data_IF_814753994566
#
_entry.id   IF_814753994566
#
_cell.length_a   1.000
_cell.length_b   1.000
_cell.length_c   1.000
_cell.angle_alpha   90.00
_cell.angle_beta   90.00
_cell.angle_gamma   90.00
#
_symmetry.space_group_name_H-M   'P 1'
#
loop_
_entity.id
_entity.type
_entity.pdbx_description
1 polymer ?
#
# COMPACT_ATOMS: atom_id res chain seq x y z
N UNK A 1 -0.38 22.03 -16.16
CA UNK A 1 -0.98 20.67 -16.12
C UNK A 1 -2.11 21.60 -14.43
N UNK A 2 -2.63 20.53 -14.04
CA UNK A 2 -3.20 20.65 -12.88
C UNK A 2 -2.70 21.10 -11.88
N UNK A 3 -2.81 21.80 -10.94
CA UNK A 3 -1.85 22.05 -9.81
C UNK A 3 -2.18 21.38 -8.52
N UNK A 4 -1.59 20.58 -8.07
CA UNK A 4 -1.68 19.68 -6.59
C UNK A 4 -1.35 20.01 -5.02
N UNK A 5 -1.03 20.02 -4.10
CA UNK A 5 -0.04 20.44 -2.95
C UNK A 5 -0.56 19.04 -2.17
N UNK A 6 0.33 18.87 -1.30
CA UNK A 6 0.21 17.70 0.25
C UNK A 6 0.37 18.14 1.27
N UNK A 7 -0.07 17.86 2.43
CA UNK A 7 -0.13 17.68 3.60
C UNK A 7 0.62 16.66 4.35
N UNK A 8 1.36 16.33 4.90
CA UNK A 8 1.75 15.21 5.22
C UNK A 8 2.57 15.13 6.28
N UNK A 9 3.51 14.34 7.37
CA UNK A 9 3.60 13.91 8.60
C UNK A 9 5.63 14.64 7.78
N UNK A 10 6.22 14.96 8.35
CA UNK A 10 7.51 15.53 8.53
C UNK A 10 7.39 17.10 8.02
N UNK A 11 6.34 17.85 7.33
CA UNK A 11 6.46 19.01 7.01
C UNK A 11 6.01 20.09 8.22
N UNK A 12 6.94 21.62 7.72
CA UNK A 12 6.94 22.45 9.25
C UNK A 12 5.35 22.85 8.92
N UNK A 13 5.48 23.66 10.09
CA UNK A 13 4.38 24.53 10.40
C UNK A 13 4.33 25.56 8.91
N UNK A 14 4.93 26.37 9.10
CA UNK A 14 4.92 27.36 8.00
C UNK A 14 5.16 26.72 6.48
N UNK A 15 5.15 25.42 6.29
CA UNK A 15 4.90 24.80 4.55
C UNK A 15 3.49 24.20 4.81
N UNK A 16 2.77 23.91 6.00
CA UNK A 16 1.81 23.46 5.54
C UNK A 16 1.23 24.59 5.94
N UNK A 17 1.04 25.38 6.85
CA UNK A 17 0.10 27.18 6.48
C UNK A 17 0.50 27.16 4.57
N UNK A 18 1.64 27.54 4.03
CA UNK A 18 1.81 28.08 2.60
C UNK A 18 0.98 26.82 1.78
N UNK A 19 1.16 25.92 2.19
CA UNK A 19 0.04 24.29 1.18
C UNK A 19 -1.11 24.68 1.53
N UNK A 20 -1.95 25.29 2.61
CA UNK A 20 -3.06 25.23 2.87
C UNK A 20 -3.35 26.50 2.31
N UNK A 21 -2.84 28.11 2.19
CA UNK A 21 -3.28 29.18 1.73
C UNK A 21 -3.18 28.75 0.22
N UNK A 22 -2.40 28.17 -0.80
CA UNK A 22 -2.42 28.26 -1.84
C UNK A 22 -3.90 27.52 -2.39
N UNK A 23 -4.55 26.35 -1.47
CA UNK A 23 -5.72 26.01 -1.47
C UNK A 23 -6.72 27.27 -1.43
N UNK A 24 -6.41 28.29 -0.57
CA UNK A 24 -8.18 29.10 -0.39
C UNK A 24 -7.85 30.32 -1.68
N UNK A 25 -6.56 30.96 -1.75
CA UNK A 25 -6.12 31.92 -2.26
C UNK A 25 -5.13 31.76 -3.89
N UNK A 26 -4.86 30.57 -4.33
CA UNK A 26 -4.09 29.96 -5.32
C UNK A 26 -4.73 28.81 -6.02
N UNK A 27 -4.37 28.47 -7.61
CA UNK A 27 -5.27 27.85 -8.27
C UNK A 27 -5.29 26.38 -8.30
N UNK A 28 -4.83 25.84 -7.12
CA UNK A 28 -4.95 24.47 -6.42
C UNK A 28 -6.46 23.99 -6.87
N UNK A 29 -6.20 22.71 -6.94
CA UNK A 29 -7.38 21.95 -7.35
C UNK A 29 -7.19 20.56 -6.62
N UNK A 30 -6.27 20.50 -5.98
CA UNK A 30 -5.87 18.81 -4.92
C UNK A 30 -4.99 19.09 -3.89
N UNK A 31 -5.58 19.05 -3.21
CA UNK A 31 -4.90 18.79 -1.62
C UNK A 31 -5.02 17.39 -1.34
N UNK A 32 -3.96 17.02 -0.88
CA UNK A 32 -3.39 15.68 -0.66
C UNK A 32 -3.01 15.63 0.74
N UNK A 33 -4.09 14.73 1.85
CA UNK A 33 -3.70 15.46 2.80
C UNK A 33 -3.57 13.59 3.75
N UNK A 34 -2.72 13.54 4.83
CA UNK A 34 -2.88 12.13 5.52
C UNK A 34 -4.00 12.39 6.98
N UNK A 35 -4.66 11.67 6.84
CA UNK A 35 -5.82 11.40 7.79
C UNK A 35 -5.22 12.08 9.30
N UNK A 36 -4.27 11.79 10.14
CA UNK A 36 -3.70 12.09 11.02
C UNK A 36 -4.10 13.70 11.20
N UNK A 37 -3.72 14.31 9.94
CA UNK A 37 -3.97 16.23 10.35
C UNK A 37 -5.19 16.22 9.89
N UNK A 38 -6.38 15.58 9.06
CA UNK A 38 -7.74 16.48 9.74
C UNK A 38 -7.73 16.45 10.98
N UNK A 39 -7.60 16.01 12.22
CA UNK A 39 -7.98 16.86 13.15
C UNK A 39 -7.01 18.04 13.83
N UNK A 40 -6.40 18.60 12.92
CA UNK A 40 -5.27 19.79 13.32
C UNK A 40 -6.00 20.88 13.52
N UNK A 41 -5.73 22.00 14.42
CA UNK A 41 -6.83 22.94 14.59
C UNK A 41 -6.83 24.28 12.95
N UNK A 42 -5.67 23.90 12.97
CA UNK A 42 -5.01 24.55 11.90
C UNK A 42 -5.62 23.90 10.74
N UNK A 43 -5.59 23.04 10.45
CA UNK A 43 -6.11 22.80 9.04
C UNK A 43 -7.76 22.61 9.42
N UNK A 44 -8.43 22.77 10.61
CA UNK A 44 -9.54 22.51 10.75
C UNK A 44 -10.56 24.24 10.24
N UNK A 45 -9.78 25.41 10.67
CA UNK A 45 -9.78 26.66 10.64
C UNK A 45 -9.72 27.00 9.26
N UNK A 46 -8.87 26.29 8.44
CA UNK A 46 -8.23 26.22 6.67
C UNK A 46 -9.02 26.11 5.91
N UNK A 47 -10.06 24.98 6.35
CA UNK A 47 -10.80 24.03 5.57
C UNK A 47 -11.59 24.91 5.29
N UNK A 48 -12.52 25.84 6.41
CA UNK A 48 -13.32 26.49 6.46
C UNK A 48 -13.58 27.93 5.36
N UNK A 49 -12.42 27.94 4.84
CA UNK A 49 -12.27 28.90 3.96
C UNK A 49 -12.19 28.13 2.70
N UNK A 50 -11.87 27.37 2.96
CA UNK A 50 -11.45 26.64 1.47
C UNK A 50 -13.30 26.03 0.61
N UNK A 51 -12.77 26.21 -0.61
CA UNK A 51 -14.56 25.98 -1.63
C UNK A 51 -13.96 24.60 -2.21
N UNK A 52 -14.71 23.22 -1.56
CA UNK A 52 -14.09 21.99 -1.59
C UNK A 52 -15.52 21.46 -1.85
N UNK A 53 -15.26 21.16 -3.19
CA UNK A 53 -15.64 20.06 -4.48
C UNK A 53 -16.21 18.70 -4.15
N UNK A 54 -14.88 17.85 -3.47
CA UNK A 54 -15.71 16.61 -3.81
C UNK A 54 -14.56 16.43 -2.14
N UNK A 55 -14.77 15.40 -1.81
CA UNK A 55 -13.71 14.58 -0.90
C UNK A 55 -13.60 13.02 -1.26
N UNK A 56 -12.09 12.93 -1.23
CA UNK A 56 -11.97 11.29 -2.04
C UNK A 56 -10.93 11.00 -1.00
N UNK A 57 -11.78 9.49 -0.33
CA UNK A 57 -11.37 9.11 0.25
C UNK A 57 -10.48 7.12 -0.24
N UNK A 58 -9.09 7.54 -0.51
CA UNK A 58 -8.30 6.58 -0.37
C UNK A 58 -7.96 5.38 0.29
N UNK A 59 -8.00 3.87 0.22
CA UNK A 59 -7.68 3.31 1.00
C UNK A 59 -8.72 3.10 1.87
N UNK A 60 -9.95 3.12 1.41
CA UNK A 60 -11.00 3.56 2.41
C UNK A 60 -11.22 2.17 3.35
N UNK A 61 -11.08 1.13 3.25
CA UNK A 61 -10.87 0.25 4.17
C UNK A 61 -10.45 -0.15 5.53
N UNK A 62 -9.06 1.05 5.25
CA UNK A 62 -8.83 1.38 6.81
C UNK A 62 -9.54 2.01 7.83
N UNK A 63 -10.62 2.55 7.56
CA UNK A 63 -12.09 3.19 8.66
C UNK A 63 -12.47 2.03 8.91
N UNK A 64 -12.57 0.61 8.26
CA UNK A 64 -13.23 -0.26 9.49
C UNK A 64 -11.95 -1.04 10.17
N UNK A 65 -12.40 -1.61 10.94
CA UNK A 65 -11.94 -2.33 12.18
C UNK A 65 -12.27 -3.98 11.79
N UNK A 66 -12.96 -4.36 10.79
CA UNK A 66 -13.47 -5.23 10.09
C UNK A 66 -12.02 -5.64 8.87
N UNK A 67 -11.53 -4.75 8.32
CA UNK A 67 -10.62 -4.26 7.35
C UNK A 67 -9.18 -5.36 8.39
N UNK A 68 -8.16 -5.49 7.03
CA UNK A 68 -7.52 -6.34 7.71
C UNK A 68 -6.12 -4.72 7.77
N UNK A 69 -6.52 -3.55 7.63
CA UNK A 69 -5.44 -2.56 7.95
C UNK A 69 -6.10 -1.56 8.73
N UNK A 70 -6.31 -1.41 9.70
CA UNK A 70 -7.34 -0.79 10.71
C UNK A 70 -6.70 0.38 10.94
N UNK A 71 -7.11 1.81 10.57
CA UNK A 71 -6.05 2.78 11.11
C UNK A 71 -7.00 3.83 11.82
N UNK A 72 -7.25 4.01 13.19
CA UNK A 72 -7.85 4.55 13.68
C UNK A 72 -7.92 6.63 13.12
N UNK A 73 -7.10 6.87 12.79
CA UNK A 73 -6.72 8.00 12.29
C UNK A 73 -7.85 8.57 11.06
N UNK A 74 -8.17 7.51 9.99
CA UNK A 74 -8.92 7.63 8.99
C UNK A 74 -10.56 7.70 10.17
N UNK A 75 -11.14 7.49 11.20
CA UNK A 75 -12.41 7.81 12.14
C UNK A 75 -12.29 9.23 11.91
N UNK A 76 -11.20 10.04 11.58
CA UNK A 76 -11.54 11.71 11.75
C UNK A 76 -11.98 12.11 10.59
N UNK A 77 -12.21 11.43 9.62
CA UNK A 77 -12.39 11.86 8.32
C UNK A 77 -14.46 12.12 8.06
N UNK A 78 -14.77 11.20 9.43
CA UNK A 78 -16.03 11.28 9.55
C UNK A 78 -16.32 12.72 10.27
N UNK A 79 -15.35 13.25 10.88
CA UNK A 79 -15.43 14.25 11.43
C UNK A 79 -15.52 15.68 10.48
N UNK A 80 -14.99 15.65 9.13
CA UNK A 80 -14.72 16.21 8.18
C UNK A 80 -16.28 16.03 7.18
N UNK A 81 -16.75 15.22 7.34
CA UNK A 81 -18.04 15.49 6.90
C UNK A 81 -18.96 16.16 7.55
N UNK A 82 -19.32 16.44 9.31
CA UNK A 82 -20.43 17.13 9.38
C UNK A 82 -19.63 18.68 9.14
N UNK A 83 -18.38 19.13 8.98
CA UNK A 83 -17.65 20.07 8.36
C UNK A 83 -18.32 20.33 7.52
N UNK A 84 -18.40 19.48 6.48
CA UNK A 84 -18.97 19.39 5.13
C UNK A 84 -19.89 18.64 4.79
N UNK A 85 -21.33 18.94 5.02
CA UNK A 85 -22.38 17.59 4.79
C UNK A 85 -22.67 17.61 3.17
N UNK A 86 -22.98 18.46 2.83
CA UNK A 86 -23.18 19.06 1.43
C UNK A 86 -22.28 18.22 0.02
N UNK A 87 -21.19 18.30 0.59
CA UNK A 87 -19.59 17.69 -0.10
C UNK A 87 -20.08 16.51 -0.47
N UNK A 88 -20.26 15.87 -1.97
CA UNK A 88 -20.44 14.49 -2.12
C UNK A 88 -18.76 13.78 -1.21
N UNK A 89 -18.55 12.62 -1.65
CA UNK A 89 -17.51 11.59 -0.97
C UNK A 89 -17.76 10.26 -2.16
N UNK A 90 -16.22 10.03 -2.53
CA UNK A 90 -15.65 8.80 -3.27
C UNK A 90 -15.03 8.34 -2.39
N UNK A 91 -15.39 6.57 -1.59
CA UNK A 91 -14.84 6.15 -1.26
C UNK A 91 -14.18 4.64 -2.07
N UNK A 92 -12.55 4.96 -2.31
CA UNK A 92 -11.86 3.76 -3.05
C UNK A 92 -11.19 3.23 -2.09
N UNK A 93 -11.36 1.70 -2.41
CA UNK A 93 -11.06 0.31 -1.86
C UNK A 93 -10.61 -0.93 -3.04
N UNK A 94 -9.72 -1.70 -2.79
CA UNK A 94 -8.80 -2.45 -4.20
C UNK A 94 -9.57 -4.00 -2.91
N UNK A 95 -9.84 -4.12 -1.65
CA UNK A 95 -9.76 -4.82 -1.26
C UNK A 95 -10.77 -5.22 -0.17
N UNK A 96 -12.30 -4.71 -0.31
CA UNK A 96 -13.32 -5.08 0.68
C UNK A 96 -14.05 -5.92 0.42
N UNK A 97 -14.64 -6.49 2.04
CA UNK A 97 -15.64 -7.34 1.89
C UNK A 97 -16.78 -6.78 1.98
N UNK A 98 -17.91 -7.60 1.88
CA UNK A 98 -19.12 -7.05 1.60
C UNK A 98 -19.35 -6.17 3.37
N UNK A 99 -19.23 -7.17 4.26
CA UNK A 99 -18.83 -6.40 5.34
C UNK A 99 -18.44 -5.05 5.60
N UNK A 100 -17.00 -5.09 4.97
CA UNK A 100 -16.05 -4.33 5.13
C UNK A 100 -16.97 -2.57 3.92
N UNK A 101 -17.57 -2.74 3.06
CA UNK A 101 -18.45 -1.93 2.39
C UNK A 101 -19.39 -1.38 3.21
N UNK A 102 -20.25 -2.35 3.64
CA UNK A 102 -21.14 -1.59 4.89
C UNK A 102 -20.78 -0.32 5.72
N UNK A 103 -19.42 -1.14 6.60
CA UNK A 103 -18.94 -0.56 7.58
C UNK A 103 -18.17 1.06 6.89
N UNK A 104 -17.17 1.34 5.97
CA UNK A 104 -17.43 2.03 5.45
C UNK A 104 -18.55 3.57 4.88
N UNK A 105 -19.55 2.78 4.36
CA UNK A 105 -20.99 3.85 4.28
C UNK A 105 -21.41 4.37 5.53
N UNK A 106 -21.64 3.28 6.30
CA UNK A 106 -22.01 4.28 7.51
C UNK A 106 -21.14 4.86 8.29
N UNK A 107 -19.39 4.91 8.45
CA UNK A 107 -18.79 5.53 9.07
C UNK A 107 -18.26 6.64 8.19
N UNK A 108 -19.03 6.63 6.85
CA UNK A 108 -18.48 7.84 5.99
C UNK A 108 -19.58 8.72 5.84
N UNK A 109 -20.91 8.36 6.40
CA UNK A 109 -22.52 8.56 6.79
C UNK A 109 -22.80 8.87 5.23
N UNK A 110 -22.84 7.84 4.35
CA UNK A 110 -23.56 8.02 3.25
C UNK A 110 -24.84 8.22 3.07
N UNK A 111 -25.49 9.14 2.08
CA UNK A 111 -26.99 9.44 1.82
C UNK A 111 -27.39 8.31 1.61
N UNK A 112 -26.56 7.59 0.77
CA UNK A 112 -27.80 6.14 0.19
C UNK A 112 -26.66 5.52 -0.15
N UNK A 113 -26.68 4.41 0.06
CA UNK A 113 -26.05 3.15 -0.50
C UNK A 113 -25.51 3.01 -1.89
N UNK A 114 -24.63 3.17 -2.49
CA UNK A 114 -24.13 3.03 -3.75
C UNK A 114 -22.88 2.97 -3.81
N UNK A 115 -22.67 1.96 -4.85
CA UNK A 115 -21.70 0.91 -4.45
C UNK A 115 -21.36 -0.04 -6.05
N UNK A 116 -20.11 0.73 -6.36
CA UNK A 116 -19.39 0.24 -7.82
C UNK A 116 -18.73 -0.35 -7.91
N UNK A 117 -18.92 -1.82 -8.54
CA UNK A 117 -17.90 -3.18 -7.97
C UNK A 117 -17.40 -3.42 -9.94
N UNK A 118 -16.15 -3.59 -9.63
CA UNK A 118 -15.76 -4.22 -10.81
C UNK A 118 -14.79 -5.64 -10.09
N UNK A 119 -14.57 -6.32 -11.31
CA UNK A 119 -14.27 -7.59 -10.79
C UNK A 119 -12.58 -7.56 -10.54
N UNK A 120 -12.14 -8.73 -9.87
CA UNK A 120 -11.02 -8.53 -9.72
C UNK A 120 -9.79 -9.26 -10.52
N UNK A 121 -10.44 -9.72 -11.27
CA UNK A 121 -9.86 -10.64 -12.30
C UNK A 121 -8.83 -10.04 -13.19
N UNK A 122 -7.52 -10.50 -13.21
CA UNK A 122 -6.53 -9.90 -13.44
C UNK A 122 -6.16 -11.14 -15.06
N UNK A 123 -6.37 -10.89 -15.99
CA UNK A 123 -6.39 -11.97 -16.90
C UNK A 123 -4.82 -11.96 -17.54
N UNK A 124 -3.93 -10.64 -17.45
CA UNK A 124 -2.59 -10.81 -17.08
C UNK A 124 -1.90 -11.31 -16.16
N UNK A 125 -2.05 -11.41 -15.32
CA UNK A 125 -1.60 -11.62 -13.96
C UNK A 125 -1.69 -13.21 -13.29
N UNK A 126 -0.51 -14.04 -13.79
CA UNK A 126 -0.58 -15.70 -13.15
C UNK A 126 -0.24 -15.73 -11.64
N UNK A 127 -1.07 -16.62 -10.98
CA UNK A 127 -1.07 -16.43 -9.55
C UNK A 127 -0.28 -17.93 -9.57
N UNK A 128 0.87 -18.45 -9.03
CA UNK A 128 1.72 -19.84 -8.66
C UNK A 128 1.75 -19.74 -7.56
N UNK A 129 1.97 -20.98 -6.80
CA UNK A 129 2.32 -21.94 -5.53
C UNK A 129 3.41 -22.37 -6.07
N UNK A 130 4.44 -22.20 -5.56
CA UNK A 130 5.46 -23.82 -5.70
C UNK A 130 5.87 -24.06 -4.68
N UNK A 131 5.89 -25.42 -4.11
CA UNK A 131 6.30 -25.96 -2.92
C UNK A 131 7.77 -26.37 -3.08
N UNK A 132 8.24 -25.85 -2.16
CA UNK A 132 9.85 -25.93 -2.03
C UNK A 132 10.50 -26.07 -0.30
N UNK A 133 11.26 -26.27 -0.05
CA UNK A 133 11.95 -26.67 0.95
C UNK A 133 13.34 -25.74 0.43
N UNK A 134 14.12 -25.55 -0.79
CA UNK A 134 14.99 -24.85 -1.04
C UNK A 134 13.95 -23.58 -1.73
N UNK A 135 13.54 -22.53 -0.72
CA UNK A 135 12.90 -20.95 -1.42
C UNK A 135 14.30 -20.36 -2.07
N UNK A 136 15.39 -20.47 -1.25
CA UNK A 136 16.54 -19.79 -2.23
C UNK A 136 17.18 -19.88 -3.42
N UNK A 137 17.18 -21.09 -3.71
CA UNK A 137 17.25 -21.49 -4.99
C UNK A 137 16.33 -21.53 -6.08
N UNK A 138 14.87 -21.84 -5.97
CA UNK A 138 14.19 -21.49 -6.28
C UNK A 138 13.33 -20.23 -7.01
N UNK A 139 13.46 -19.22 -5.47
CA UNK A 139 13.50 -18.32 -5.77
C UNK A 139 14.91 -17.39 -7.31
N UNK A 140 15.81 -17.76 -7.33
CA UNK A 140 16.98 -17.52 -8.24
C UNK A 140 17.04 -18.34 -9.68
N UNK A 141 16.22 -19.62 -9.58
CA UNK A 141 15.72 -19.70 -10.53
C UNK A 141 15.10 -19.21 -11.51
N UNK A 142 13.28 -18.68 -10.58
CA UNK A 142 12.69 -17.96 -11.33
C UNK A 142 13.11 -16.48 -12.17
N UNK A 143 14.33 -16.07 -11.31
CA UNK A 143 14.43 -14.70 -11.03
C UNK A 143 15.30 -14.65 -12.61
N UNK A 144 15.99 -16.21 -12.67
CA UNK A 144 16.86 -16.05 -13.86
C UNK A 144 16.22 -16.19 -15.08
N UNK A 145 15.11 -16.87 -15.13
CA UNK A 145 14.05 -16.83 -16.55
C UNK A 145 12.82 -15.92 -16.79
N UNK A 146 12.64 -14.78 -15.84
CA UNK A 146 11.73 -14.21 -15.59
C UNK A 146 12.37 -12.63 -15.97
N UNK A 147 12.50 -11.88 -16.84
CA UNK A 147 12.78 -10.99 -17.31
C UNK A 147 12.30 -9.63 -16.37
N UNK A 148 12.95 -8.29 -16.52
CA UNK A 148 12.21 -7.35 -16.12
C UNK A 148 12.22 -7.19 -14.57
N UNK A 149 11.51 -5.85 -14.61
CA UNK A 149 11.72 -5.49 -12.66
C UNK A 149 10.38 -6.69 -12.08
N UNK A 150 10.98 -6.72 -10.78
CA UNK A 150 10.65 -7.89 -9.50
C UNK A 150 10.70 -7.12 -8.78
N UNK A 151 9.79 -7.51 -7.37
CA UNK A 151 9.93 -7.47 -6.12
C UNK A 151 9.84 -8.51 -5.65
N UNK A 152 10.43 -9.24 -4.35
CA UNK A 152 10.98 -10.53 -3.25
C UNK A 152 10.07 -9.62 -2.19
N UNK A 153 9.36 -10.30 -1.68
CA UNK A 153 8.64 -10.02 -0.66
C UNK A 153 9.04 -11.22 0.74
N UNK A 154 9.27 -10.31 2.12
CA UNK A 154 9.59 -11.32 3.22
C UNK A 154 9.29 -10.91 4.10
N UNK A 155 9.18 -10.91 5.09
CA UNK A 155 8.61 -10.58 6.69
C UNK A 155 9.48 -10.41 7.44
N UNK A 156 10.73 -10.90 7.26
CA UNK A 156 11.93 -10.05 7.96
C UNK A 156 13.02 -8.94 7.74
N UNK A 157 12.91 -7.82 8.15
CA UNK A 157 13.67 -6.78 7.82
C UNK A 157 15.25 -7.37 7.67
N UNK A 158 15.82 -8.17 8.38
CA UNK A 158 17.07 -8.72 8.02
C UNK A 158 17.28 -9.88 7.34
N UNK A 159 15.97 -10.68 6.27
CA UNK A 159 16.19 -11.28 5.11
C UNK A 159 16.22 -10.01 4.04
N UNK A 160 15.56 -9.29 4.13
CA UNK A 160 15.45 -8.10 3.25
C UNK A 160 16.90 -8.22 2.37
N UNK A 161 17.89 -7.89 3.21
CA UNK A 161 19.10 -7.45 3.02
C UNK A 161 19.89 -8.82 2.96
N UNK A 162 19.62 -10.08 3.40
CA UNK A 162 20.36 -10.98 3.19
C UNK A 162 20.13 -11.47 1.60
N UNK A 163 18.91 -11.68 0.87
CA UNK A 163 18.12 -11.92 -0.19
C UNK A 163 19.10 -10.82 -1.08
N UNK A 164 18.87 -9.59 -0.75
CA UNK A 164 19.36 -8.54 -1.76
C UNK A 164 20.75 -9.42 -1.92
N UNK A 165 21.60 -9.37 -0.89
CA UNK A 165 23.12 -9.82 -1.36
C UNK A 165 22.95 -10.98 -2.04
N UNK A 166 22.53 -11.53 -1.83
CA UNK A 166 22.71 -13.32 -2.40
C UNK A 166 21.59 -12.87 -4.13
N UNK A 167 21.47 -12.47 -4.47
CA UNK A 167 20.73 -11.78 -5.54
C UNK A 167 21.90 -11.28 -6.04
N UNK A 168 22.61 -10.53 -4.97
CA UNK A 168 24.11 -9.47 -6.16
C UNK A 168 25.02 -10.58 -6.31
N UNK A 169 25.33 -11.32 -5.25
CA UNK A 169 25.92 -12.39 -5.87
C UNK A 169 26.19 -13.39 -7.30
N UNK A 170 24.83 -13.64 -7.64
CA UNK A 170 24.64 -14.07 -8.61
C UNK A 170 23.86 -13.50 -9.69
N UNK A 171 24.67 -12.23 -9.84
CA UNK A 171 24.33 -11.31 -10.68
C UNK A 171 23.03 -10.90 -11.38
N UNK A 172 22.13 -10.51 -10.13
CA UNK A 172 20.85 -10.16 -10.50
C UNK A 172 20.42 -8.82 -9.18
N UNK A 173 20.96 -7.67 -10.11
CA UNK A 173 21.10 -6.55 -9.57
C UNK A 173 19.89 -6.36 -8.35
N UNK A 174 20.22 -6.08 -6.99
CA UNK A 174 19.36 -6.05 -6.36
C UNK A 174 19.30 -5.16 -5.36
N UNK A 175 18.00 -4.23 -4.65
CA UNK A 175 18.48 -3.58 -3.47
C UNK A 175 17.04 -4.16 -2.54
N UNK A 176 16.96 -3.45 -1.30
CA UNK A 176 16.30 -3.80 -0.30
C UNK A 176 15.60 -2.65 0.10
N UNK A 177 14.20 -3.26 0.96
CA UNK A 177 13.13 -1.95 1.67
C UNK A 177 12.47 -2.47 2.51
N UNK A 178 12.88 -1.70 3.73
CA UNK A 178 11.63 -1.94 5.09
C UNK A 178 11.73 -0.70 5.87
N UNK A 179 10.40 -0.83 6.71
CA UNK A 179 10.08 0.61 7.93
C UNK A 179 11.56 0.82 8.62
N UNK A 180 12.50 0.37 8.11
CA UNK A 180 13.59 0.31 9.78
C UNK A 180 14.84 1.47 9.42
N UNK A 181 14.77 1.44 7.36
CA UNK A 181 15.52 2.32 7.05
C UNK A 181 15.13 4.16 7.27
N UNK A 182 16.36 4.92 7.09
CA UNK A 182 16.26 6.27 7.02
C UNK A 182 14.94 7.05 5.61
N UNK A 183 14.05 7.92 5.85
CA UNK A 183 13.62 8.24 4.99
C UNK A 183 14.27 8.77 3.90
N UNK A 184 15.41 9.39 4.05
CA UNK A 184 16.37 9.45 2.66
C UNK A 184 16.67 8.22 2.25
N UNK A 185 17.25 7.37 2.53
CA UNK A 185 17.57 5.84 2.19
C UNK A 185 16.49 5.30 1.32
N UNK A 186 15.12 5.20 2.20
CA UNK A 186 14.32 4.85 1.16
C UNK A 186 13.57 5.30 0.13
N UNK A 187 13.99 6.87 -0.19
CA UNK A 187 13.37 7.23 -1.04
C UNK A 187 14.43 7.15 -2.15
N UNK A 188 15.85 6.82 -1.72
CA UNK A 188 16.82 6.98 -2.76
C UNK A 188 16.84 5.05 -3.35
N UNK A 189 16.67 4.68 -2.46
CA UNK A 189 16.74 3.10 -3.25
C UNK A 189 15.33 3.08 -4.18
N UNK A 190 14.11 3.63 -3.72
CA UNK A 190 12.83 3.37 -4.07
C UNK A 190 13.35 3.86 -5.39
N UNK A 191 13.70 5.31 -5.49
CA UNK A 191 13.79 6.03 -7.22
C UNK A 191 14.80 5.44 -8.07
N UNK A 192 15.69 4.89 -7.32
CA UNK A 192 16.94 3.59 -8.12
C UNK A 192 16.37 2.58 -8.55
N UNK A 193 15.48 1.92 -8.24
CA UNK A 193 14.10 0.80 -8.76
C UNK A 193 13.63 1.36 -9.32
N UNK A 194 13.04 2.50 -9.62
CA UNK A 194 11.99 2.87 -10.36
C UNK A 194 12.59 2.95 -11.61
N UNK A 195 13.80 4.15 -11.71
CA UNK A 195 14.92 4.17 -12.95
C UNK A 195 15.23 2.83 -13.39
N UNK A 196 15.19 1.72 -13.17
CA UNK A 196 15.66 0.33 -13.59
C UNK A 196 16.88 0.42 -13.18
N UNK A 197 18.09 1.16 -12.55
CA UNK A 197 19.16 0.66 -11.49
C UNK A 197 19.70 -0.52 -10.59
N UNK A 198 18.10 -1.25 -10.21
CA UNK A 198 18.18 -2.40 -9.41
C UNK A 198 17.41 -2.82 -10.15
N UNK A 199 17.12 -4.10 -10.70
CA UNK A 199 16.14 -5.05 -10.98
C UNK A 199 15.22 -5.89 -10.17
N UNK A 200 15.33 -5.70 -8.75
CA UNK A 200 15.01 -6.29 -7.74
C UNK A 200 14.31 -5.48 -6.54
N UNK A 201 13.68 -5.19 -5.99
CA UNK A 201 13.37 -4.86 -4.91
C UNK A 201 12.84 -5.69 -4.02
N UNK A 202 14.11 -6.03 -2.76
CA UNK A 202 13.93 -6.91 -1.71
C UNK A 202 13.05 -6.40 -0.84
N UNK A 203 11.81 -6.64 -0.16
CA UNK A 203 11.46 -5.85 0.38
C UNK A 203 9.96 -6.74 2.18
N UNK A 204 9.90 -5.45 2.79
CA UNK A 204 8.77 -5.77 3.67
C UNK A 204 7.67 -5.65 2.84
N UNK A 205 6.44 -5.69 3.84
CA UNK A 205 5.01 -5.26 3.81
C UNK A 205 5.36 -3.82 3.44
N UNK A 206 6.39 -2.53 4.56
CA UNK A 206 6.36 -1.34 4.22
C UNK A 206 6.69 -0.88 2.85
N UNK A 207 6.89 -1.54 2.01
CA UNK A 207 7.40 -1.39 0.46
C UNK A 207 6.19 -1.71 -0.61
N UNK A 208 5.07 -0.52 -0.25
CA UNK A 208 3.55 -0.97 -0.57
C UNK A 208 2.76 0.14 -1.47
N UNK A 209 2.37 1.36 -0.20
CA UNK A 209 1.42 2.07 -0.77
C UNK A 209 2.24 2.90 -1.44
N UNK A 210 1.50 3.63 -2.61
CA UNK A 210 2.06 4.38 -3.39
C UNK A 210 3.02 4.47 -4.39
N UNK A 211 3.63 2.75 -4.34
CA UNK A 211 4.39 2.26 -5.22
C UNK A 211 3.34 2.04 -6.81
N UNK A 212 4.02 2.70 -7.80
CA UNK A 212 3.39 2.70 -9.10
C UNK A 212 4.69 2.41 -10.18
N UNK A 213 4.77 0.99 -10.40
CA UNK A 213 5.60 0.52 -11.55
C UNK A 213 5.01 -0.30 -12.38
N UNK A 214 4.37 0.02 -13.86
CA UNK A 214 3.56 -0.37 -14.11
C UNK A 214 4.21 -1.59 -15.08
N UNK A 215 5.78 -1.71 -15.38
CA UNK A 215 6.30 -2.99 -15.87
C UNK A 215 6.80 -3.37 -14.37
N UNK A 216 6.74 -4.14 -13.83
CA UNK A 216 6.76 -5.12 -12.74
C UNK A 216 6.23 -6.26 -13.29
N UNK A 217 7.07 -7.63 -13.78
CA UNK A 217 7.01 -8.57 -14.56
C UNK A 217 6.53 -9.75 -13.37
N UNK A 218 7.30 -9.55 -12.40
CA UNK A 218 7.14 -10.79 -11.41
C UNK A 218 7.36 -10.08 -9.53
N UNK A 219 6.51 -10.50 -9.10
CA UNK A 219 6.21 -10.55 -7.37
C UNK A 219 6.55 -11.86 -7.03
N UNK A 220 7.91 -12.00 -5.96
CA UNK A 220 7.83 -13.29 -5.41
C UNK A 220 7.36 -12.93 -3.81
N UNK A 221 6.83 -14.11 -2.77
CA UNK A 221 6.61 -14.34 -1.64
C UNK A 221 7.43 -15.05 -1.27
N UNK A 222 8.51 -14.71 -0.69
CA UNK A 222 9.55 -15.71 -0.10
C UNK A 222 8.80 -16.25 1.57
N UNK A 223 8.25 -15.42 1.81
CA UNK A 223 7.29 -15.42 3.28
C UNK A 223 5.89 -15.63 3.17
N UNK A 224 4.73 -16.48 3.58
CA UNK A 224 3.72 -16.14 3.30
C UNK A 224 3.20 -15.11 3.95
N UNK A 225 2.23 -13.80 3.25
CA UNK A 225 1.44 -12.83 3.54
C UNK A 225 0.67 -13.44 4.86
N UNK A 226 0.29 -12.31 5.69
CA UNK A 226 -0.63 -12.68 6.78
C UNK A 226 -1.96 -12.89 6.43
N UNK A 227 -2.50 -12.09 5.03
CA UNK A 227 -3.98 -12.49 4.91
C UNK A 227 -3.96 -12.86 3.38
N UNK A 228 -5.00 -13.44 2.78
CA UNK A 228 -5.36 -13.01 1.52
C UNK A 228 -5.46 -11.43 0.93
N UNK A 229 -5.83 -10.85 1.59
CA UNK A 229 -5.89 -9.18 1.04
C UNK A 229 -4.20 -8.77 0.95
N UNK A 230 -3.57 -8.89 1.92
CA UNK A 230 -2.07 -8.56 2.18
C UNK A 230 -1.37 -9.32 0.38
N UNK A 231 -1.77 -10.07 0.63
CA UNK A 231 -1.32 -11.59 -0.89
C UNK A 231 -1.53 -11.00 -2.12
N UNK A 232 -3.04 -10.57 -2.13
CA UNK A 232 -3.84 -9.64 -3.47
C UNK A 232 -2.87 -8.78 -3.48
N UNK A 233 -3.26 -7.40 -3.00
CA UNK A 233 -2.47 -6.15 -2.64
C UNK A 233 -0.78 -6.45 -3.24
N UNK A 234 -0.31 -6.57 -2.62
CA UNK A 234 1.16 -7.26 -2.72
C UNK A 234 1.53 -7.97 -4.18
N UNK A 235 0.72 -8.95 -4.51
CA UNK A 235 0.46 -9.88 -6.17
C UNK A 235 0.06 -8.51 -6.87
N UNK A 236 -1.09 -7.62 -6.52
CA UNK A 236 -1.31 -6.79 -7.82
C UNK A 236 0.00 -5.76 -8.35
N UNK A 237 0.82 -5.50 -8.17
CA UNK A 237 1.71 -4.96 -8.13
C UNK A 237 2.42 -5.37 -9.57
N UNK A 238 2.26 -6.44 -9.98
CA UNK A 238 2.93 -6.85 -10.85
C UNK A 238 1.79 -6.54 -12.14
N UNK A 239 2.12 -6.39 -13.52
CA UNK A 239 1.71 -6.26 -14.82
C UNK A 239 0.31 -5.19 -14.46
N UNK A 240 0.82 -3.83 -14.10
CA UNK A 240 -0.24 -2.40 -14.31
C UNK A 240 -0.37 -2.01 -15.58
N UNK A 241 0.65 -2.05 -16.75
CA UNK A 241 0.62 -2.26 -17.96
C UNK A 241 -0.27 -2.90 -18.41
N UNK A 242 -0.56 -3.82 -18.19
CA UNK A 242 -1.49 -4.74 -18.78
C UNK A 242 -0.61 -6.27 -19.76
N UNK A 243 0.98 -6.27 -19.55
CA UNK A 243 1.41 -6.84 -20.17
C UNK A 243 1.26 -8.42 -19.26
N UNK A 244 1.50 -9.42 -19.77
CA UNK A 244 1.95 -10.47 -18.75
C UNK A 244 2.67 -10.73 -17.81
N UNK A 245 2.26 -10.94 -16.73
CA UNK A 245 3.38 -10.83 -15.27
C UNK A 245 3.28 -12.30 -14.47
N UNK A 246 3.69 -12.07 -13.36
CA UNK A 246 3.97 -13.74 -12.70
C UNK A 246 3.51 -12.81 -11.18
N UNK A 247 3.17 -13.76 -9.94
CA UNK A 247 2.69 -13.51 -8.59
C UNK A 247 2.77 -15.24 -8.02
N UNK A 248 4.38 -15.29 -7.44
CA UNK A 248 4.45 -16.42 -7.34
C UNK A 248 5.10 -16.44 -5.64
N UNK A 249 4.44 -17.49 -5.03
CA UNK A 249 4.04 -18.10 -3.43
C UNK A 249 5.11 -19.07 -3.70
N UNK A 250 6.45 -18.77 -2.82
CA UNK A 250 6.73 -19.86 -2.27
C UNK A 250 6.79 -20.73 -1.01
N UNK A 251 5.80 -22.19 -0.82
CA UNK A 251 5.64 -22.56 0.20
C UNK A 251 6.31 -23.57 0.87
N UNK A 252 6.44 -24.15 1.94
CA UNK A 252 6.90 -25.53 2.87
C UNK A 252 6.16 -25.27 3.67
N UNK A 253 5.77 -26.65 4.30
CA UNK A 253 5.08 -27.09 5.50
C UNK A 253 5.64 -26.34 6.66
N UNK A 254 7.03 -25.56 6.72
CA UNK A 254 6.95 -24.65 7.99
C UNK A 254 6.19 -23.88 8.20
N UNK A 255 6.07 -23.18 6.90
CA UNK A 255 5.14 -21.81 6.66
C UNK A 255 3.45 -21.71 7.46
N UNK A 256 3.32 -22.94 7.35
CA UNK A 256 2.08 -22.73 7.99
C UNK A 256 1.98 -23.07 9.71
N UNK A 257 3.48 -24.03 9.96
CA UNK A 257 3.32 -23.55 11.17
C UNK A 257 3.41 -22.11 11.96
N UNK A 258 4.73 -21.73 11.18
CA UNK A 258 4.63 -20.40 11.57
C UNK A 258 3.71 -18.84 11.36
N UNK A 259 2.79 -19.21 10.12
CA UNK A 259 1.50 -18.26 10.26
C UNK A 259 0.69 -19.26 11.32
N UNK A 260 0.50 -20.01 11.49
CA UNK A 260 -0.59 -20.69 12.98
C UNK A 260 -0.24 -19.60 14.30
N UNK A 261 1.20 -19.93 14.92
CA UNK A 261 2.01 -19.36 15.61
C UNK A 261 1.40 -17.71 15.56
N UNK A 262 2.24 -16.62 14.67
CA UNK A 262 1.40 -15.59 14.01
C UNK A 262 -0.49 -14.98 14.69
N UNK A 263 -1.18 -16.30 14.01
CA UNK A 263 -2.51 -16.16 14.07
C UNK A 263 -2.64 -15.67 16.10
N UNK A 264 -2.25 -16.92 16.56
CA UNK A 264 -2.27 -17.12 18.14
C UNK A 264 -1.33 -15.94 18.99
N UNK A 265 -0.34 -15.15 18.18
CA UNK A 265 0.21 -14.25 18.96
C UNK A 265 -1.08 -12.93 18.81
N UNK A 266 -1.52 -12.99 17.59
CA UNK A 266 -2.01 -11.76 17.31
C UNK A 266 -3.75 -11.74 18.13
N UNK A 267 -3.96 -12.96 18.40
CA UNK A 267 -5.63 -13.10 18.62
C UNK A 267 -5.34 -14.42 19.95
N UNK A 268 -4.60 -13.90 20.86
CA UNK A 268 -4.40 -14.81 22.21
C UNK A 268 -5.75 -15.27 22.96
N UNK A 269 -5.92 -16.55 22.85
CA UNK A 269 -7.29 -17.09 23.39
C UNK A 269 -7.53 -16.89 24.91
N UNK A 270 -8.57 -16.11 25.13
CA UNK A 270 -8.83 -15.38 26.29
C UNK A 270 -8.85 -16.93 27.46
N UNK A 271 -7.72 -17.22 28.13
CA UNK A 271 -8.50 -18.28 29.42
C UNK A 271 -9.51 -17.67 30.01
#
# INVERSE_FOLDING_TARGET
GIKATAVYSGMTREEILIALENCIFGNYKFLYISPERLGTEIFQIKLRSMHVSLITVDESHCISQWGYDFRPAYLKIADIRQLLPEVPVIALTATATPEVVKDIQERLQFRQENVFRMSFERKNLAYIVRHTEDKEGEMLHILQRVNGSSIVYTRNRKKTKEIALLLNRNHITATFYHAGLSDETKDLRQKAWLKGEYRVMVATNAFGMGIDKPDVRLVIHADVPDSPEAYFQEAGRAGRDGMKAYAVLLFCPRDKITLKQRISDTFPEKD
#
